data_IF_285165864786
#
_entry.id   IF_285165864786
#
_cell.length_a   1.000
_cell.length_b   1.000
_cell.length_c   1.000
_cell.angle_alpha   90.00
_cell.angle_beta   90.00
_cell.angle_gamma   90.00
#
_symmetry.space_group_name_H-M   'P 1'
#
loop_
_entity.id
_entity.type
_entity.pdbx_description
1 polymer ?
#
# COMPACT_ATOMS: atom_id res chain seq x y z
N UNK A 1 -6.50 -28.78 -43.04
CA UNK A 1 -8.13 -28.66 -42.97
C UNK A 1 -8.63 -28.59 -44.14
N UNK A 2 -9.45 -27.65 -43.75
CA UNK A 2 -10.65 -27.35 -45.64
C UNK A 2 -10.14 -26.74 -46.55
N UNK A 3 -9.15 -26.15 -45.95
CA UNK A 3 -8.13 -25.41 -47.17
C UNK A 3 -7.29 -26.45 -48.14
N UNK A 4 -6.44 -27.31 -47.14
CA UNK A 4 -5.53 -27.58 -47.49
C UNK A 4 -3.93 -26.81 -47.35
N UNK A 5 -3.75 -25.29 -46.48
CA UNK A 5 -3.32 -24.65 -46.18
C UNK A 5 -3.95 -23.84 -44.89
N UNK A 6 -2.48 -23.42 -43.89
CA UNK A 6 -2.41 -23.36 -42.36
C UNK A 6 -2.03 -21.55 -42.77
N UNK A 7 -1.92 -20.60 -43.51
CA UNK A 7 -1.42 -19.69 -44.12
C UNK A 7 -2.84 -18.96 -44.50
N UNK A 8 -3.35 -18.07 -43.49
CA UNK A 8 -4.44 -17.09 -43.82
C UNK A 8 -4.34 -16.21 -45.00
N UNK A 9 -3.30 -15.67 -45.28
CA UNK A 9 -2.91 -15.08 -46.65
C UNK A 9 -3.40 -15.58 -48.16
N UNK A 10 -2.91 -16.83 -48.55
CA UNK A 10 -3.02 -17.53 -48.88
C UNK A 10 -4.60 -18.06 -49.19
N UNK A 11 -4.93 -18.50 -48.11
CA UNK A 11 -6.62 -18.55 -47.93
C UNK A 11 -7.74 -17.47 -48.53
N UNK A 12 -7.23 -15.95 -48.00
CA UNK A 12 -7.78 -15.04 -48.61
C UNK A 12 -7.54 -14.95 -49.87
N UNK A 13 -6.39 -14.97 -50.32
CA UNK A 13 -6.54 -14.96 -52.07
C UNK A 13 -7.01 -15.74 -52.76
N UNK A 14 -7.45 -17.41 -52.45
CA UNK A 14 -8.02 -18.18 -52.82
C UNK A 14 -9.79 -17.69 -52.79
N UNK A 15 -9.83 -17.03 -51.26
CA UNK A 15 -10.56 -17.11 -51.47
C UNK A 15 -11.85 -15.74 -52.51
N UNK A 16 -10.93 -15.18 -52.93
CA UNK A 16 -10.95 -13.88 -53.78
C UNK A 16 -10.74 -14.30 -55.32
N UNK A 17 -10.38 -15.27 -55.20
CA UNK A 17 -10.12 -15.79 -56.64
C UNK A 17 -11.86 -16.74 -56.85
N UNK A 18 -12.40 -16.88 -55.71
CA UNK A 18 -13.65 -17.85 -55.86
C UNK A 18 -13.44 -19.47 -55.38
N UNK A 19 -12.76 -19.34 -54.62
CA UNK A 19 -12.66 -20.71 -53.94
C UNK A 19 -13.33 -21.20 -53.18
N UNK A 20 -14.37 -22.45 -53.44
CA UNK A 20 -15.38 -22.51 -52.23
C UNK A 20 -14.80 -22.46 -50.58
N UNK A 21 -14.05 -23.75 -50.87
CA UNK A 21 -13.63 -24.00 -49.55
C UNK A 21 -12.70 -23.00 -48.85
N UNK A 22 -12.27 -21.84 -49.60
CA UNK A 22 -11.22 -21.17 -48.72
C UNK A 22 -12.34 -20.22 -48.15
N UNK A 23 -13.59 -19.66 -49.21
CA UNK A 23 -14.76 -19.07 -48.52
C UNK A 23 -15.28 -19.30 -47.09
N UNK A 24 -15.67 -20.89 -47.39
CA UNK A 24 -16.32 -21.73 -46.41
C UNK A 24 -15.24 -21.49 -44.99
N UNK A 25 -14.12 -21.94 -45.23
CA UNK A 25 -13.03 -21.96 -44.16
C UNK A 25 -13.15 -20.43 -43.63
N UNK A 26 -12.96 -19.42 -44.22
CA UNK A 26 -12.89 -17.72 -43.77
C UNK A 26 -14.43 -17.56 -42.85
N UNK A 27 -15.02 -18.16 -43.37
CA UNK A 27 -16.64 -18.03 -42.81
C UNK A 27 -16.51 -18.30 -41.34
N UNK A 28 -16.26 -19.82 -41.58
CA UNK A 28 -16.13 -20.50 -40.64
C UNK A 28 -15.43 -19.91 -38.84
N UNK A 29 -14.11 -19.36 -39.27
CA UNK A 29 -13.19 -19.14 -38.64
C UNK A 29 -13.40 -17.88 -37.80
N UNK A 30 -14.27 -16.86 -38.96
CA UNK A 30 -15.18 -15.90 -38.19
C UNK A 30 -16.31 -15.88 -37.46
N UNK A 31 -17.26 -17.10 -37.22
CA UNK A 31 -18.61 -17.28 -37.25
C UNK A 31 -17.84 -18.02 -35.40
N UNK A 32 -16.49 -18.44 -35.62
CA UNK A 32 -15.89 -18.98 -34.59
C UNK A 32 -15.44 -18.22 -33.85
N UNK A 33 -14.45 -17.51 -33.86
CA UNK A 33 -14.04 -16.24 -33.34
C UNK A 33 -15.47 -15.21 -32.56
N UNK A 34 -16.66 -14.80 -33.27
CA UNK A 34 -17.20 -14.03 -33.03
C UNK A 34 -18.20 -14.95 -31.87
N UNK A 35 -18.44 -15.84 -31.77
CA UNK A 35 -18.98 -16.96 -31.25
C UNK A 35 -18.54 -16.96 -29.82
N UNK A 36 -17.02 -17.42 -29.63
CA UNK A 36 -16.27 -17.14 -27.81
C UNK A 36 -16.83 -15.49 -27.78
N UNK A 37 -16.22 -14.43 -28.76
CA UNK A 37 -16.44 -13.39 -28.10
C UNK A 37 -17.82 -12.85 -27.26
N UNK A 38 -18.79 -13.51 -28.19
CA UNK A 38 -20.61 -13.42 -27.09
C UNK A 38 -20.46 -14.15 -26.03
N UNK A 39 -20.19 -15.46 -25.74
CA UNK A 39 -19.78 -16.27 -25.09
C UNK A 39 -19.31 -15.26 -23.57
N UNK A 40 -17.58 -15.32 -23.73
CA UNK A 40 -17.42 -14.63 -23.03
C UNK A 40 -17.76 -13.05 -22.87
N UNK A 41 -17.85 -12.68 -23.25
CA UNK A 41 -19.12 -11.60 -22.77
C UNK A 41 -20.37 -11.73 -22.34
N UNK A 42 -21.31 -12.20 -22.46
CA UNK A 42 -22.06 -13.22 -21.35
C UNK A 42 -21.56 -13.63 -20.60
N UNK A 43 -20.15 -14.51 -20.06
CA UNK A 43 -20.17 -14.95 -19.02
C UNK A 43 -19.45 -13.99 -17.60
N UNK A 44 -18.35 -12.74 -18.58
CA UNK A 44 -18.29 -11.53 -17.65
C UNK A 44 -18.73 -10.44 -17.23
N UNK A 45 -20.45 -10.42 -18.10
CA UNK A 45 -21.82 -9.19 -17.90
C UNK A 45 -21.71 -8.22 -18.38
N UNK A 46 -20.48 -8.37 -19.66
CA UNK A 46 -20.51 -7.11 -20.72
C UNK A 46 -18.71 -7.19 -20.83
N UNK A 47 -18.13 -6.65 -21.98
CA UNK A 47 -17.18 -6.27 -22.00
C UNK A 47 -17.00 -4.79 -22.51
N UNK A 48 -16.00 -4.55 -22.13
CA UNK A 48 -15.19 -2.96 -22.08
C UNK A 48 -14.29 -2.76 -23.56
N UNK A 49 -13.86 -4.17 -23.71
CA UNK A 49 -13.43 -3.97 -25.46
C UNK A 49 -13.07 -5.42 -26.11
N UNK A 50 -12.68 -5.42 -27.20
CA UNK A 50 -12.49 -6.54 -27.85
C UNK A 50 -10.61 -6.09 -28.46
N UNK A 51 -9.74 -7.15 -28.02
CA UNK A 51 -8.77 -6.93 -28.23
C UNK A 51 -7.80 -8.11 -29.46
N UNK A 52 -7.60 -7.91 -30.89
CA UNK A 52 -7.16 -8.56 -31.96
C UNK A 52 -5.61 -8.03 -31.75
N UNK A 53 -4.97 -9.45 -31.02
CA UNK A 53 -3.75 -10.07 -31.54
C UNK A 53 -3.20 -10.55 -32.31
N UNK A 54 -2.00 -11.41 -32.43
CA UNK A 54 -1.09 -12.23 -32.97
C UNK A 54 -1.56 -12.39 -34.58
N UNK A 55 -1.12 -12.93 -35.68
CA UNK A 55 -0.87 -13.02 -36.60
C UNK A 55 -1.80 -12.31 -37.64
N UNK A 56 -3.57 -13.04 -37.13
CA UNK A 56 -4.04 -12.77 -38.25
C UNK A 56 -5.08 -11.53 -37.57
N UNK A 57 -5.10 -11.42 -36.57
CA UNK A 57 -5.68 -10.15 -35.16
C UNK A 57 -5.21 -9.24 -35.46
N UNK A 58 -3.31 -9.16 -35.82
CA UNK A 58 -3.02 -7.53 -36.35
C UNK A 58 -3.23 -7.44 -37.92
N UNK A 59 -3.00 -8.29 -38.98
CA UNK A 59 -2.41 -8.59 -40.43
C UNK A 59 -3.49 -8.10 -41.00
N UNK A 60 -4.79 -8.82 -40.53
CA UNK A 60 -6.09 -9.20 -41.85
C UNK A 60 -6.58 -8.01 -41.12
N UNK A 61 -7.06 -6.91 -41.85
CA UNK A 61 -8.58 -6.47 -41.93
C UNK A 61 -9.67 -6.85 -42.07
N UNK A 62 -9.64 -7.74 -43.26
CA UNK A 62 -10.26 -8.36 -43.49
C UNK A 62 -11.56 -9.62 -42.39
N UNK A 63 -10.50 -10.04 -41.84
CA UNK A 63 -11.33 -10.77 -40.66
C UNK A 63 -11.42 -10.53 -39.43
N UNK A 64 -10.74 -8.91 -39.52
CA UNK A 64 -11.52 -8.30 -38.12
C UNK A 64 -13.13 -7.38 -38.56
N UNK A 65 -13.01 -7.46 -39.86
CA UNK A 65 -14.42 -7.17 -39.81
C UNK A 65 -15.74 -7.91 -40.09
N UNK A 66 -15.06 -9.50 -40.45
CA UNK A 66 -15.65 -10.55 -40.61
C UNK A 66 -16.02 -10.63 -38.83
N UNK A 67 -15.48 -10.96 -38.35
CA UNK A 67 -15.57 -11.17 -36.57
C UNK A 67 -16.31 -9.91 -36.16
N UNK A 68 -16.41 -9.14 -36.57
CA UNK A 68 -16.83 -7.51 -35.48
C UNK A 68 -17.91 -7.56 -36.32
N UNK A 69 -18.62 -8.26 -37.43
CA UNK A 69 -20.08 -7.95 -38.05
C UNK A 69 -20.97 -8.84 -37.26
N UNK A 70 -22.04 -8.05 -36.71
CA UNK A 70 -23.37 -8.72 -36.23
C UNK A 70 -23.00 -8.77 -34.54
N UNK A 71 -21.76 -7.98 -34.06
CA UNK A 71 -21.73 -7.47 -32.97
C UNK A 71 -22.66 -6.24 -32.33
N UNK A 72 -23.29 -5.60 -33.31
CA UNK A 72 -23.82 -3.89 -32.73
C UNK A 72 -24.99 -4.32 -31.87
N UNK A 73 -25.41 -5.22 -31.25
CA UNK A 73 -26.78 -5.44 -30.12
C UNK A 73 -25.69 -5.38 -28.68
N UNK A 74 -24.54 -5.77 -28.84
CA UNK A 74 -23.80 -6.11 -27.54
C UNK A 74 -22.81 -4.48 -27.43
N UNK A 75 -23.44 -3.61 -28.26
CA UNK A 75 -22.80 -2.17 -28.59
C UNK A 75 -21.10 -1.85 -29.16
N UNK A 76 -21.00 -2.59 -29.98
CA UNK A 76 -19.94 -2.75 -30.73
C UNK A 76 -20.10 -2.45 -32.27
N UNK A 77 -19.25 -1.36 -32.65
CA UNK A 77 -19.45 -0.66 -34.11
C UNK A 77 -18.16 -0.45 -34.36
N UNK A 78 -17.72 -1.14 -35.49
CA UNK A 78 -16.29 -0.93 -35.82
C UNK A 78 -16.11 0.07 -36.93
N UNK A 79 -15.16 0.87 -37.26
CA UNK A 79 -14.69 1.80 -38.08
C UNK A 79 -14.08 1.26 -39.18
N UNK A 80 -14.35 1.39 -40.89
CA UNK A 80 -14.08 0.57 -41.83
C UNK A 80 -12.72 1.52 -42.10
N UNK A 81 -12.73 2.91 -41.91
CA UNK A 81 -11.69 3.48 -42.46
C UNK A 81 -10.42 3.47 -41.43
N UNK A 82 -10.24 3.14 -40.12
CA UNK A 82 -9.50 2.90 -39.17
C UNK A 82 -9.05 1.46 -38.79
N UNK A 83 -10.15 0.65 -39.60
CA UNK A 83 -9.74 -0.77 -39.16
C UNK A 83 -8.45 -1.27 -41.00
N UNK A 84 -9.14 -0.42 -41.74
CA UNK A 84 -7.87 -0.69 -42.78
C UNK A 84 -6.59 0.21 -42.62
N UNK A 85 -6.89 1.21 -42.05
CA UNK A 85 -5.60 1.72 -41.89
C UNK A 85 -4.27 1.51 -41.01
N UNK A 86 -4.94 0.38 -40.13
CA UNK A 86 -3.98 -0.10 -39.11
C UNK A 86 -2.51 -0.49 -39.36
N UNK A 87 -1.67 0.32 -38.84
CA UNK A 87 -0.10 0.24 -38.82
C UNK A 87 0.81 -0.29 -37.59
N UNK A 88 0.68 -1.18 -37.09
CA UNK A 88 1.78 -1.57 -36.00
C UNK A 88 2.97 -1.50 -36.12
N UNK A 89 3.45 -0.56 -35.17
CA UNK A 89 5.06 0.04 -35.16
C UNK A 89 4.89 0.37 -33.74
N UNK A 90 6.03 0.37 -33.16
CA UNK A 90 6.39 0.97 -31.45
C UNK A 90 5.87 0.63 -30.54
N UNK A 91 4.72 -0.80 -30.30
CA UNK A 91 3.97 -1.13 -29.44
C UNK A 91 2.55 -0.62 -30.26
N UNK A 92 2.13 0.59 -30.99
CA UNK A 92 1.08 0.84 -31.17
C UNK A 92 -0.22 0.17 -30.78
N UNK A 93 -1.24 0.87 -30.28
CA UNK A 93 -2.33 -0.02 -29.68
C UNK A 93 -3.69 0.97 -30.29
N UNK A 94 -3.64 0.45 -31.62
CA UNK A 94 -4.70 2.14 -32.55
C UNK A 94 -6.36 1.07 -32.05
N UNK A 95 -6.88 2.04 -31.87
CA UNK A 95 -8.18 1.88 -31.61
C UNK A 95 -9.20 2.16 -32.92
N UNK A 96 -9.87 0.86 -33.23
CA UNK A 96 -10.37 1.01 -34.84
C UNK A 96 -11.83 0.84 -34.48
N UNK A 97 -12.92 1.17 -33.49
CA UNK A 97 -13.94 1.25 -33.22
C UNK A 97 -14.72 2.72 -33.78
N UNK A 98 -15.39 2.70 -34.42
CA UNK A 98 -16.76 3.95 -34.63
C UNK A 98 -17.02 4.65 -33.63
N UNK A 99 -17.15 6.79 -33.75
CA UNK A 99 -17.66 6.70 -32.54
C UNK A 99 -18.95 6.72 -31.95
N UNK A 100 -19.47 6.64 -30.42
CA UNK A 100 -20.31 6.15 -29.98
C UNK A 100 -20.33 4.52 -29.86
N UNK A 101 -19.95 3.71 -30.35
CA UNK A 101 -19.23 2.67 -30.29
C UNK A 101 -19.04 2.60 -28.07
N UNK A 102 -19.71 1.38 -27.63
CA UNK A 102 -19.41 1.37 -26.20
C UNK A 102 -18.58 0.64 -25.97
N UNK A 103 -17.93 -0.62 -27.03
CA UNK A 103 -17.19 -1.49 -26.98
C UNK A 103 -15.92 -0.95 -27.53
N UNK A 104 -14.77 -0.58 -27.06
CA UNK A 104 -13.31 -0.59 -27.79
C UNK A 104 -13.17 -1.53 -28.70
N UNK A 105 -12.34 -1.56 -29.84
CA UNK A 105 -11.77 -2.35 -30.51
C UNK A 105 -10.68 -1.72 -30.78
N UNK A 106 -9.44 -3.05 -30.44
CA UNK A 106 -7.89 -2.54 -30.51
C UNK A 106 -6.99 -3.36 -31.00
N UNK A 107 -6.45 -3.16 -31.84
CA UNK A 107 -5.44 -4.34 -32.24
C UNK A 107 -3.98 -3.84 -32.08
N UNK A 108 -3.32 -4.97 -31.61
CA UNK A 108 -2.00 -4.38 -30.73
C UNK A 108 -1.32 -6.03 -30.92
N UNK A 109 0.04 -5.81 -31.09
CA UNK A 109 1.57 -6.72 -31.24
C UNK A 109 1.71 -7.82 -30.41
N UNK A 110 1.56 -8.69 -30.32
CA UNK A 110 2.06 -9.50 -29.04
C UNK A 110 2.99 -9.29 -29.12
N UNK A 111 3.16 -9.04 -27.47
CA UNK A 111 4.60 -8.91 -26.77
C UNK A 111 5.24 -9.90 -25.60
N UNK A 112 4.66 -11.35 -26.08
CA UNK A 112 5.51 -12.54 -25.59
C UNK A 112 6.91 -12.05 -25.02
N UNK A 113 7.81 -11.92 -26.02
CA UNK A 113 9.15 -11.50 -25.23
C UNK A 113 9.42 -10.65 -23.85
N UNK A 114 7.92 -9.99 -24.11
CA UNK A 114 8.39 -8.47 -23.12
C UNK A 114 7.44 -9.47 -21.72
N UNK A 115 6.54 -9.94 -22.20
CA UNK A 115 5.87 -10.53 -21.06
C UNK A 115 6.38 -11.79 -20.41
N UNK A 116 7.31 -12.48 -21.04
CA UNK A 116 8.37 -13.17 -20.48
C UNK A 116 9.48 -12.89 -19.21
N UNK A 117 10.18 -11.91 -20.21
CA UNK A 117 11.63 -10.68 -19.60
C UNK A 117 10.42 -10.51 -18.02
N UNK A 118 9.32 -9.97 -18.04
CA UNK A 118 8.97 -8.97 -16.87
C UNK A 118 8.30 -10.30 -15.73
N UNK A 119 8.02 -11.35 -16.16
CA UNK A 119 7.65 -12.91 -15.92
C UNK A 119 8.79 -13.25 -14.89
N UNK A 120 9.89 -13.30 -15.80
CA UNK A 120 11.33 -13.55 -15.42
C UNK A 120 11.95 -12.68 -14.21
N UNK A 121 11.81 -11.05 -14.18
CA UNK A 121 12.42 -10.40 -13.68
C UNK A 121 11.46 -10.31 -12.45
N UNK A 122 10.14 -10.47 -12.35
CA UNK A 122 9.45 -10.82 -11.08
C UNK A 122 9.82 -12.23 -10.06
N UNK A 123 10.53 -12.90 -11.16
CA UNK A 123 10.69 -14.30 -10.49
C UNK A 123 12.58 -13.85 -9.86
N UNK A 124 13.32 -13.23 -10.66
CA UNK A 124 14.46 -13.37 -10.27
C UNK A 124 14.96 -12.06 -9.68
N UNK A 125 13.34 -11.18 -8.91
CA UNK A 125 13.97 -10.12 -7.98
C UNK A 125 14.24 -10.21 -6.53
N UNK A 126 14.08 -11.64 -6.43
CA UNK A 126 14.56 -12.52 -5.13
C UNK A 126 13.42 -12.53 -4.02
N UNK A 127 13.13 -13.62 -3.75
CA UNK A 127 12.88 -13.60 -2.54
C UNK A 127 13.70 -12.89 -1.37
N UNK A 128 13.54 -11.70 -0.92
CA UNK A 128 14.01 -10.78 -0.03
C UNK A 128 14.43 -11.93 1.04
N UNK A 129 15.80 -11.75 1.77
CA UNK A 129 15.82 -12.83 3.00
C UNK A 129 15.01 -12.32 4.31
N UNK A 130 14.39 -13.69 4.66
CA UNK A 130 13.59 -13.65 5.38
C UNK A 130 13.00 -12.65 6.58
N UNK A 131 12.33 -11.50 6.49
CA UNK A 131 12.26 -9.92 7.14
C UNK A 131 12.37 -10.31 8.72
N UNK A 132 13.29 -10.51 9.32
CA UNK A 132 13.37 -10.56 10.81
C UNK A 132 11.81 -10.05 11.45
N UNK A 133 11.53 -10.87 12.03
CA UNK A 133 10.09 -10.73 12.73
C UNK A 133 10.39 -9.49 13.43
N UNK A 134 9.28 -8.26 13.82
CA UNK A 134 9.57 -7.28 14.28
C UNK A 134 8.63 -7.00 15.45
N UNK A 135 9.06 -7.45 16.59
CA UNK A 135 7.93 -7.42 17.45
C UNK A 135 7.29 -6.22 17.79
N UNK A 136 5.81 -6.28 18.41
CA UNK A 136 5.46 -4.84 18.10
C UNK A 136 4.70 -4.36 19.88
N UNK A 137 4.78 -3.07 20.00
CA UNK A 137 4.63 -2.78 21.17
C UNK A 137 3.74 -1.54 21.00
N UNK A 138 2.83 -1.76 22.31
CA UNK A 138 1.27 -0.70 22.51
C UNK A 138 2.42 0.03 23.20
N UNK A 139 2.11 1.44 22.64
CA UNK A 139 2.14 2.32 23.98
C UNK A 139 1.34 2.87 24.23
N UNK A 140 0.88 2.55 25.50
CA UNK A 140 -0.07 3.33 26.50
C UNK A 140 0.41 5.06 26.46
N UNK A 141 -0.70 5.78 26.83
CA UNK A 141 -0.76 7.27 27.11
C UNK A 141 1.13 6.92 27.99
N UNK A 142 0.92 8.64 27.91
CA UNK A 142 2.40 8.24 28.93
C UNK A 142 3.24 10.09 29.09
N UNK A 143 3.87 10.21 29.84
CA UNK A 143 5.10 11.37 29.91
C UNK A 143 6.39 11.23 30.16
N UNK A 144 7.29 12.02 29.65
CA UNK A 144 8.96 12.05 30.02
C UNK A 144 8.73 13.02 30.35
N UNK A 145 9.41 13.22 31.55
CA UNK A 145 9.43 14.58 32.17
C UNK A 145 11.19 15.38 31.98
N UNK A 146 11.10 16.67 32.00
CA UNK A 146 12.13 17.26 32.32
C UNK A 146 12.57 17.40 34.10
N UNK A 147 13.95 17.73 34.03
CA UNK A 147 14.17 18.16 35.61
C UNK A 147 13.22 19.31 36.30
N UNK A 148 13.19 20.30 35.56
CA UNK A 148 12.03 21.22 35.79
C UNK A 148 10.82 21.33 36.37
N UNK A 149 10.18 20.26 35.06
CA UNK A 149 8.86 19.39 35.39
C UNK A 149 8.91 18.78 36.57
N UNK A 150 9.41 17.97 37.13
CA UNK A 150 9.87 16.98 37.83
C UNK A 150 9.58 17.90 38.85
N UNK A 151 10.30 18.77 39.39
CA UNK A 151 10.33 19.46 40.61
C UNK A 151 9.10 20.23 40.89
N UNK A 152 8.77 20.88 39.60
CA UNK A 152 7.37 21.31 40.08
C UNK A 152 5.98 20.37 39.96
N UNK A 153 6.25 19.30 39.68
CA UNK A 153 5.29 18.32 40.02
C UNK A 153 4.98 17.66 41.21
N UNK A 154 6.54 16.99 41.78
CA UNK A 154 7.03 16.33 42.97
C UNK A 154 7.93 17.19 44.07
N UNK A 155 8.32 18.04 43.54
CA UNK A 155 8.80 18.77 44.76
C UNK A 155 10.53 19.08 44.24
N UNK A 156 11.02 20.20 44.46
CA UNK A 156 12.33 20.30 44.39
C UNK A 156 13.41 19.01 45.24
N UNK A 157 14.57 18.63 44.17
CA UNK A 157 15.85 17.65 44.62
C UNK A 157 14.98 15.94 44.87
N UNK A 158 13.12 15.69 44.13
CA UNK A 158 12.37 14.57 44.34
C UNK A 158 13.37 13.72 43.06
N UNK A 159 13.43 12.25 43.33
CA UNK A 159 13.91 11.52 42.72
C UNK A 159 12.99 10.19 42.18
N UNK A 160 12.29 10.24 41.10
CA UNK A 160 11.43 9.03 40.76
C UNK A 160 12.12 7.88 41.09
N UNK A 161 11.23 7.12 41.49
CA UNK A 161 11.19 5.54 42.08
C UNK A 161 11.35 5.00 40.35
N UNK A 162 12.38 3.75 40.01
CA UNK A 162 11.73 3.09 38.81
C UNK A 162 11.16 1.81 39.47
N UNK A 163 9.86 1.25 38.54
CA UNK A 163 9.66 0.64 39.01
C UNK A 163 9.72 -1.34 38.14
N UNK A 164 10.06 -1.03 36.75
CA UNK A 164 10.24 -2.09 35.46
C UNK A 164 10.70 -1.25 34.70
N UNK A 165 12.19 -2.37 33.98
CA UNK A 165 12.80 -1.82 32.89
C UNK A 165 11.64 -1.79 31.69
N UNK A 166 11.81 -1.05 30.57
CA UNK A 166 11.48 -1.39 29.28
C UNK A 166 12.28 -2.38 28.27
N UNK A 167 11.98 -2.37 27.24
CA UNK A 167 12.51 -3.27 26.25
C UNK A 167 13.44 -2.38 25.56
N UNK A 168 13.34 -1.51 25.68
CA UNK A 168 14.49 -0.65 25.17
C UNK A 168 15.74 0.09 25.78
N UNK A 169 16.70 -0.51 25.76
CA UNK A 169 17.59 -0.75 27.46
C UNK A 169 17.83 0.96 27.33
N UNK A 170 17.78 0.91 28.93
CA UNK A 170 18.08 1.92 29.87
C UNK A 170 16.98 2.93 29.68
N UNK A 171 15.48 2.27 29.13
CA UNK A 171 14.54 3.16 29.20
C UNK A 171 13.88 2.36 30.76
N UNK A 172 12.43 3.12 31.42
CA UNK A 172 12.23 2.38 32.49
C UNK A 172 10.84 3.23 32.64
N UNK A 173 9.73 2.31 33.52
CA UNK A 173 8.93 3.55 34.12
C UNK A 173 8.94 3.54 35.57
N UNK A 174 8.39 4.35 35.44
CA UNK A 174 8.40 4.75 37.22
C UNK A 174 7.42 4.48 38.15
N UNK A 175 7.25 3.85 39.29
CA UNK A 175 5.82 4.10 40.23
C UNK A 175 5.29 4.73 40.03
N UNK A 176 5.34 6.25 40.08
CA UNK A 176 4.74 7.28 39.90
C UNK A 176 3.78 7.92 38.69
N UNK A 177 3.22 8.45 39.05
CA UNK A 177 1.56 8.52 37.68
C UNK A 177 1.40 10.37 37.86
N UNK A 178 0.77 10.75 36.86
CA UNK A 178 0.49 12.47 36.92
C UNK A 178 -0.76 12.56 36.44
N UNK A 179 -1.17 13.46 36.40
CA UNK A 179 -2.83 13.25 35.83
C UNK A 179 -2.66 14.40 34.86
N UNK A 180 -3.24 14.80 33.35
CA UNK A 180 -3.00 15.31 32.65
C UNK A 180 -4.97 15.92 32.25
N UNK A 181 -4.98 17.06 32.53
CA UNK A 181 -6.25 18.31 32.74
C UNK A 181 -6.05 19.14 31.50
N UNK A 182 -7.17 18.54 30.59
CA UNK A 182 -7.74 19.68 29.17
C UNK A 182 -8.94 19.95 29.58
N UNK A 183 -9.17 21.00 28.58
CA UNK A 183 -10.02 21.97 28.61
C UNK A 183 -11.46 21.60 28.64
N UNK A 184 -11.82 20.07 28.04
CA UNK A 184 -12.95 19.62 28.32
C UNK A 184 -13.29 18.20 29.38
N UNK A 185 -11.70 17.65 29.57
CA UNK A 185 -11.41 16.54 30.84
C UNK A 185 -10.42 16.21 31.35
N UNK A 186 -10.08 14.97 31.84
CA UNK A 186 -9.11 15.00 32.73
C UNK A 186 -8.65 13.33 32.42
N UNK A 187 -7.54 13.39 32.45
CA UNK A 187 -7.12 11.39 32.18
C UNK A 187 -5.71 11.78 33.33
N UNK A 188 -6.38 10.34 34.54
CA UNK A 188 -5.70 10.20 35.66
C UNK A 188 -4.24 9.49 35.08
N UNK A 189 -3.71 8.84 36.05
CA UNK A 189 -2.74 7.60 36.63
C UNK A 189 -2.09 7.49 35.50
N UNK A 190 -1.73 8.71 34.51
CA UNK A 190 -0.62 8.60 33.56
C UNK A 190 0.86 7.93 33.60
N UNK A 191 1.32 7.60 33.23
CA UNK A 191 2.43 6.63 33.05
C UNK A 191 3.62 8.16 33.17
N UNK A 192 4.83 7.70 33.71
CA UNK A 192 5.97 8.61 33.54
C UNK A 192 7.47 7.57 32.82
N UNK A 193 8.23 7.86 32.08
CA UNK A 193 8.97 7.46 31.39
C UNK A 193 10.07 8.13 31.60
N UNK A 194 11.03 6.80 32.43
CA UNK A 194 12.57 7.35 32.53
C UNK A 194 13.10 7.15 31.71
N UNK A 195 14.34 7.02 30.84
CA UNK A 195 15.26 8.47 32.09
C UNK A 195 14.74 10.28 31.97
N UNK A 196 14.97 10.81 32.74
CA UNK A 196 14.43 12.21 32.92
C UNK A 196 15.09 12.94 31.10
N UNK A 197 14.33 13.93 30.90
CA UNK A 197 14.81 14.41 29.18
C UNK A 197 14.95 15.62 29.12
N UNK A 198 15.55 16.43 28.57
CA UNK A 198 15.73 17.85 28.64
C UNK A 198 14.61 18.75 28.35
N UNK A 199 13.76 18.33 27.85
CA UNK A 199 12.20 18.57 27.22
C UNK A 199 10.95 18.02 27.89
N UNK A 200 10.03 18.51 28.55
CA UNK A 200 8.59 17.51 28.63
C UNK A 200 8.24 17.03 27.63
N UNK A 201 7.59 15.59 27.36
CA UNK A 201 7.03 15.17 26.40
C UNK A 201 5.70 14.75 26.72
N UNK A 202 4.58 14.75 25.75
CA UNK A 202 3.54 14.08 26.45
C UNK A 202 3.07 13.22 25.73
N UNK A 203 2.59 11.89 25.32
CA UNK A 203 2.21 10.86 24.44
C UNK A 203 1.49 10.16 24.57
N UNK A 204 -0.17 10.38 23.72
CA UNK A 204 -1.50 10.04 24.40
C UNK A 204 -1.98 9.92 22.69
N UNK A 205 -2.79 8.99 22.60
CA UNK A 205 -3.58 8.31 21.15
C UNK A 205 -4.78 9.92 20.60
N UNK A 206 -5.33 9.38 19.71
CA UNK A 206 -6.21 10.35 19.18
C UNK A 206 -7.56 10.27 19.62
N UNK A 207 -8.14 9.40 20.19
CA UNK A 207 -9.02 9.48 21.16
C UNK A 207 -8.86 9.82 22.49
N UNK A 208 -7.63 10.07 23.22
CA UNK A 208 -6.98 10.31 24.19
C UNK A 208 -7.35 12.05 24.06
N UNK A 209 -6.81 12.50 22.86
CA UNK A 209 -6.95 14.03 22.70
C UNK A 209 -8.51 14.71 22.42
N UNK A 210 -9.10 13.54 22.19
CA UNK A 210 -10.92 14.35 22.09
C UNK A 210 -11.37 14.39 23.60
N UNK A 211 -10.55 13.14 24.52
CA UNK A 211 -11.29 13.19 25.69
C UNK A 211 -10.91 14.50 26.29
N UNK A 212 -9.61 15.22 26.49
CA UNK A 212 -8.74 16.11 27.13
C UNK A 212 -9.34 17.41 26.18
N UNK A 213 -10.21 17.64 24.64
CA UNK A 213 -10.54 18.23 24.24
C UNK A 213 -9.45 19.25 23.74
N UNK A 214 -8.31 18.82 23.63
CA UNK A 214 -6.92 19.16 22.37
C UNK A 214 -6.82 18.88 21.37
N UNK A 215 -6.23 19.63 20.54
CA UNK A 215 -6.16 19.12 19.06
C UNK A 215 -4.34 18.69 18.91
N UNK A 216 -4.01 17.12 19.65
CA UNK A 216 -2.88 16.74 19.82
C UNK A 216 -2.14 16.32 18.25
N UNK A 217 -1.18 16.85 17.68
CA UNK A 217 -0.76 16.65 16.46
C UNK A 217 0.20 15.38 16.51
N UNK A 218 -0.07 14.42 15.34
CA UNK A 218 0.69 13.61 15.17
C UNK A 218 2.45 14.10 14.84
N UNK A 219 3.50 13.55 15.76
CA UNK A 219 4.77 13.76 15.54
C UNK A 219 5.55 12.61 15.70
N UNK A 220 6.65 12.56 15.48
CA UNK A 220 7.87 11.76 15.97
C UNK A 220 8.06 12.53 16.92
N UNK A 221 8.48 11.67 18.53
CA UNK A 221 9.36 11.76 19.64
C UNK A 221 10.02 13.13 19.23
N UNK A 222 10.41 14.18 20.17
CA UNK A 222 11.06 15.63 20.49
C UNK A 222 11.12 16.29 19.30
N UNK A 223 9.71 16.11 18.56
CA UNK A 223 9.17 17.37 17.40
C UNK A 223 8.24 17.89 17.94
N UNK A 224 8.09 18.95 18.95
CA UNK A 224 7.59 19.39 19.86
C UNK A 224 7.07 20.87 19.70
N UNK A 225 7.92 21.23 18.79
CA UNK A 225 7.45 22.98 18.45
C UNK A 225 6.02 23.02 17.65
N UNK A 226 5.39 24.15 18.58
CA UNK A 226 4.17 24.41 17.78
C UNK A 226 3.00 23.31 18.28
N UNK A 227 3.58 22.43 19.51
CA UNK A 227 2.72 21.45 20.16
C UNK A 227 1.30 22.09 20.88
N UNK A 228 0.44 22.11 21.52
CA UNK A 228 -0.50 22.98 21.99
C UNK A 228 -0.34 22.75 23.72
N UNK A 229 -0.47 23.49 24.62
CA UNK A 229 -0.56 23.49 25.83
C UNK A 229 -1.27 22.55 26.41
N UNK A 230 -0.80 21.82 27.49
CA UNK A 230 -1.98 21.15 28.57
C UNK A 230 -0.74 21.44 30.16
N UNK A 231 -2.06 21.19 30.80
CA UNK A 231 -1.88 21.40 32.75
C UNK A 231 -1.16 19.77 33.07
N UNK A 232 -0.50 19.38 33.78
CA UNK A 232 0.40 18.34 34.59
C UNK A 232 -0.04 18.84 35.75
N UNK A 233 -0.67 17.27 36.50
CA UNK A 233 -1.20 18.00 37.84
C UNK A 233 0.28 16.69 38.81
N UNK A 234 1.12 16.81 39.48
CA UNK A 234 1.27 15.71 40.53
C UNK A 234 0.49 15.87 42.13
N UNK A 235 1.65 15.17 42.93
CA UNK A 235 1.40 15.23 44.19
C UNK A 235 1.27 16.38 45.36
N UNK A 236 2.07 17.05 44.45
CA UNK A 236 2.40 18.49 45.26
C UNK A 236 2.39 19.77 44.61
N UNK A 237 2.38 19.72 43.48
CA UNK A 237 1.95 20.67 42.34
C UNK A 237 1.63 20.84 40.92
N UNK A 238 1.37 21.33 40.00
CA UNK A 238 1.07 21.15 38.96
C UNK A 238 1.53 22.88 37.51
N UNK A 239 1.55 22.18 36.23
CA UNK A 239 2.37 23.44 35.59
C UNK A 239 1.42 23.32 34.40
N UNK A 240 1.84 24.18 33.71
CA UNK A 240 1.35 24.05 32.22
C UNK A 240 2.12 23.53 31.36
N UNK A 241 2.37 23.07 30.26
CA UNK A 241 3.38 22.99 29.56
C UNK A 241 2.87 22.82 28.21
N UNK A 242 3.89 22.56 26.94
CA UNK A 242 3.52 22.44 25.82
C UNK A 242 4.19 21.03 25.66
N UNK A 243 4.69 20.07 24.44
CA UNK A 243 4.85 18.51 24.77
C UNK A 243 3.90 17.84 24.53
N UNK A 244 2.52 18.54 23.92
CA UNK A 244 1.76 16.90 23.71
C UNK A 244 1.16 16.66 22.18
N UNK A 245 1.42 15.32 21.92
CA UNK A 245 1.46 14.93 20.62
C UNK A 245 0.56 13.84 20.54
N UNK A 246 0.14 13.26 19.89
CA UNK A 246 0.03 11.94 19.30
C UNK A 246 1.15 11.38 18.63
N UNK A 247 1.87 10.31 19.27
CA UNK A 247 2.55 10.05 18.85
C UNK A 247 2.90 8.61 17.64
N UNK A 248 3.77 9.42 16.61
CA UNK A 248 4.36 8.78 15.43
C UNK A 248 4.51 7.62 15.58
N UNK A 249 3.85 6.32 14.62
CA UNK A 249 4.78 4.99 15.03
C UNK A 249 5.94 4.86 14.29
N UNK A 250 6.95 3.98 14.66
CA UNK A 250 8.23 4.04 14.26
C UNK A 250 8.48 2.72 14.91
N UNK A 251 10.10 2.67 14.38
CA UNK A 251 10.61 1.16 14.92
C UNK A 251 12.46 1.52 15.37
N UNK A 252 12.67 1.58 16.55
CA UNK A 252 13.57 1.24 16.86
C UNK A 252 14.39 0.03 16.38
N UNK A 253 15.41 0.47 16.22
CA UNK A 253 16.90 -1.18 15.75
C UNK A 253 17.90 -0.59 15.72
N UNK A 254 18.82 -1.44 16.10
CA UNK A 254 20.22 -1.63 16.00
C UNK A 254 21.24 -1.75 14.71
N UNK A 255 21.99 -1.11 14.21
CA UNK A 255 23.22 -1.28 13.09
C UNK A 255 22.88 -2.31 12.46
N UNK A 256 23.01 -3.56 13.56
CA UNK A 256 22.94 -5.29 12.53
C UNK A 256 21.61 -5.17 12.32
N UNK A 257 20.95 -4.94 13.13
CA UNK A 257 19.48 -5.37 12.74
C UNK A 257 19.38 -4.71 11.23
N UNK A 258 19.36 -3.30 11.44
CA UNK A 258 18.75 -2.61 10.04
C UNK A 258 19.94 -2.93 8.89
N UNK A 259 21.08 -3.07 9.00
CA UNK A 259 21.71 -3.81 7.81
C UNK A 259 20.75 -5.17 7.10
N UNK A 260 20.48 -6.30 8.27
CA UNK A 260 19.96 -7.35 8.05
C UNK A 260 18.59 -7.66 7.44
N UNK A 261 17.72 -6.38 7.60
CA UNK A 261 16.47 -5.89 7.10
C UNK A 261 16.69 -4.98 5.97
N UNK A 262 17.92 -4.55 5.61
CA UNK A 262 17.42 -3.63 4.55
C UNK A 262 17.43 -2.05 4.66
N UNK A 263 17.34 -2.16 6.00
CA UNK A 263 16.74 -0.32 5.84
C UNK A 263 17.77 0.38 6.99
N UNK A 264 17.70 2.06 6.56
CA UNK A 264 18.20 3.08 7.48
C UNK A 264 18.04 3.84 8.01
N UNK A 265 18.65 4.55 8.57
CA UNK A 265 18.42 5.44 9.67
C UNK A 265 17.37 6.75 9.51
N UNK A 266 16.31 7.20 9.46
CA UNK A 266 15.32 7.97 8.92
C UNK A 266 14.84 7.69 7.73
N UNK A 267 14.49 6.82 7.15
CA UNK A 267 14.39 5.81 6.30
C UNK A 267 12.67 5.72 6.94
N UNK A 268 11.22 5.88 5.63
CA UNK A 268 10.40 5.58 5.84
C UNK A 268 10.52 4.08 5.31
N UNK A 269 9.42 3.00 5.80
CA UNK A 269 9.26 1.81 5.60
C UNK A 269 7.63 1.23 5.83
N UNK A 270 7.28 0.46 5.34
CA UNK A 270 5.82 -0.12 5.39
C UNK A 270 5.76 -1.53 5.96
N UNK A 271 5.33 -1.63 6.82
CA UNK A 271 4.89 -2.70 7.47
C UNK A 271 4.02 -4.13 7.98
N UNK A 272 3.80 -4.65 7.13
CA UNK A 272 3.22 -5.46 7.29
C UNK A 272 3.05 -6.59 8.55
N UNK A 273 1.63 -6.75 8.86
CA UNK A 273 1.46 -7.89 10.33
C UNK A 273 1.55 -9.29 9.91
N UNK A 274 2.00 -10.15 10.93
CA UNK A 274 1.47 -11.32 10.79
C UNK A 274 1.37 -12.00 12.25
N UNK A 275 0.14 -13.16 12.17
CA UNK A 275 0.18 -13.39 13.29
C UNK A 275 -1.30 -12.80 14.03
N UNK A 276 -1.93 -12.03 13.65
CA UNK A 276 -3.29 -11.47 14.08
C UNK A 276 -4.36 -11.61 12.69
N UNK A 277 -5.63 -11.28 13.82
CA UNK A 277 -6.95 -11.68 12.90
C UNK A 277 -6.82 -10.35 12.04
N UNK A 278 -6.80 -9.14 12.10
CA UNK A 278 -6.64 -8.41 11.40
C UNK A 278 -5.77 -7.51 10.48
N UNK A 279 -5.48 -8.32 8.93
CA UNK A 279 -4.82 -8.13 8.35
C UNK A 279 -4.32 -6.76 8.14
N UNK A 280 -3.07 -6.20 8.34
CA UNK A 280 -2.90 -4.97 7.90
C UNK A 280 -1.25 -4.96 7.47
N UNK A 281 -0.93 -3.70 6.85
CA UNK A 281 0.04 -2.75 6.13
C UNK A 281 0.16 -1.24 7.06
N UNK A 282 1.13 -1.17 8.16
CA UNK A 282 1.08 0.31 8.92
C UNK A 282 2.26 0.87 7.63
N UNK A 283 1.70 1.45 6.30
CA UNK A 283 2.44 2.57 5.93
C UNK A 283 3.19 3.53 6.79
N UNK A 284 4.74 4.17 5.92
CA UNK A 284 5.54 4.97 6.08
C UNK A 284 5.18 5.06 7.51
N UNK A 285 6.05 3.78 8.42
CA UNK A 285 6.61 3.87 9.44
C UNK A 285 8.41 3.97 9.63
N UNK A 286 8.58 5.34 10.25
CA UNK A 286 10.27 5.89 10.38
C UNK A 286 10.75 4.75 10.92
N UNK A 287 12.09 4.72 10.84
CA UNK A 287 13.15 3.87 11.27
C UNK A 287 14.01 4.93 11.83
N UNK A 288 14.51 4.46 13.15
CA UNK A 288 15.79 5.14 14.27
C UNK A 288 16.67 4.02 14.38
N UNK A 289 17.77 4.17 14.15
CA UNK A 289 18.57 3.14 14.30
C UNK A 289 19.68 3.77 15.26
N UNK A 290 19.99 3.17 16.58
CA UNK A 290 20.29 3.53 17.43
C UNK A 290 21.39 2.28 17.85
N UNK A 291 22.73 2.58 18.74
CA UNK A 291 23.57 1.65 19.18
C UNK A 291 23.37 0.42 19.58
N UNK A 292 22.58 0.37 20.62
CA UNK A 292 22.31 -0.64 21.86
C UNK A 292 20.29 -0.52 21.34
N UNK A 293 19.53 -0.02 20.23
CA UNK A 293 17.76 -0.20 20.63
C UNK A 293 18.02 -1.89 20.28
N UNK A 294 17.25 -2.13 21.17
CA UNK A 294 16.26 -3.44 20.91
C UNK A 294 15.28 -3.14 19.85
N UNK A 295 15.66 -4.02 18.57
CA UNK A 295 14.74 -3.92 17.54
C UNK A 295 13.30 -4.36 17.91
N UNK A 296 12.32 -3.38 17.42
CA UNK A 296 10.93 -3.28 17.85
C UNK A 296 10.15 -1.59 17.37
N UNK A 297 8.90 -2.48 16.96
CA UNK A 297 8.00 -1.61 16.51
C UNK A 297 6.80 -0.83 17.52
N UNK A 298 7.01 0.49 17.71
CA UNK A 298 6.00 1.26 18.83
C UNK A 298 4.92 1.70 17.75
N UNK A 299 4.02 1.39 18.72
CA UNK A 299 2.42 1.94 17.89
C UNK A 299 1.46 2.39 18.94
N UNK A 300 0.52 3.64 18.65
CA UNK A 300 -0.21 3.68 20.17
C UNK A 300 -1.48 2.78 20.07
N UNK A 301 -2.26 3.15 21.15
CA UNK A 301 -3.39 2.14 21.63
C UNK A 301 -4.42 2.38 20.40
N UNK A 302 -4.66 3.23 19.42
CA UNK A 302 -5.69 3.30 18.84
C UNK A 302 -4.96 2.57 17.32
N UNK A 303 -3.99 2.69 16.94
CA UNK A 303 -3.48 1.95 16.30
C UNK A 303 -3.16 0.16 16.12
N UNK A 304 -3.20 0.09 17.71
CA UNK A 304 -3.29 -1.43 17.94
C UNK A 304 -4.73 -1.91 17.70
N UNK A 305 -5.26 -1.02 18.33
CA UNK A 305 -6.89 -1.63 18.31
C UNK A 305 -7.85 -1.66 16.81
N UNK A 306 -6.95 -0.50 15.90
CA UNK A 306 -7.31 -1.26 14.61
C UNK A 306 -6.79 -2.35 13.72
N UNK A 307 -5.62 -2.73 14.36
CA UNK A 307 -4.87 -3.81 14.11
C UNK A 307 -5.10 -5.14 15.07
N UNK A 308 -5.86 -4.92 16.08
CA UNK A 308 -6.15 -6.17 16.42
C UNK A 308 -4.76 -6.78 17.38
N UNK A 309 -4.05 -6.08 17.44
CA UNK A 309 -2.83 -6.76 17.96
C UNK A 309 -2.85 -7.30 19.63
N UNK A 310 -2.36 -8.54 18.92
CA UNK A 310 -2.60 -10.01 20.41
C UNK A 310 -0.75 -10.78 20.74
N UNK A 311 -1.03 -11.42 21.58
CA UNK A 311 0.35 -12.14 21.62
C UNK A 311 0.76 -12.73 20.38
N UNK A 312 1.74 -12.93 20.22
CA UNK A 312 2.66 -13.40 18.64
C UNK A 312 2.44 -12.32 17.49
N UNK A 313 1.24 -11.41 17.47
CA UNK A 313 1.88 -10.37 16.82
C UNK A 313 3.41 -10.00 16.04
N UNK A 314 3.48 -9.98 15.11
CA UNK A 314 4.84 -9.13 14.25
C UNK A 314 4.59 -8.60 13.40
N UNK A 315 5.70 -7.94 13.05
CA UNK A 315 6.06 -7.18 11.75
C UNK A 315 6.50 -7.36 10.78
N UNK A 316 6.93 -7.44 9.45
CA UNK A 316 7.45 -7.59 8.40
C UNK A 316 7.70 -6.41 7.86
N UNK A 317 9.07 -5.95 7.50
CA UNK A 317 9.54 -5.10 6.11
C UNK A 317 8.75 -5.61 5.16
N UNK A 318 7.93 -4.74 4.56
CA UNK A 318 7.50 -4.79 3.21
C UNK A 318 8.15 -4.20 2.35
N UNK A 319 8.91 -4.51 0.89
CA UNK A 319 9.08 -3.42 -0.37
C UNK A 319 7.72 -2.63 -0.69
N UNK A 320 7.93 -1.56 -0.30
CA UNK A 320 7.45 -0.56 -0.63
C UNK A 320 6.30 -0.68 -2.31
N UNK A 321 5.00 -0.66 -1.39
CA UNK A 321 3.90 -0.60 -3.08
C UNK A 321 3.92 0.70 -3.22
N UNK A 322 4.20 0.99 -4.38
CA UNK A 322 4.46 1.93 -5.01
C UNK A 322 2.88 1.85 -5.62
N UNK A 323 2.20 2.34 -5.37
CA UNK A 323 0.61 2.43 -5.92
C UNK A 323 1.10 4.34 -7.14
N UNK A 324 1.84 3.38 -8.36
CA UNK A 324 1.43 4.80 -9.54
C UNK A 324 0.38 4.95 -9.83
N UNK A 325 -0.47 6.23 -9.22
CA UNK A 325 -1.59 6.37 -10.33
C UNK A 325 -0.56 7.26 -11.57
N UNK A 326 -0.73 6.65 -11.94
CA UNK A 326 -0.84 7.13 -14.12
C UNK A 326 -1.86 8.08 -13.96
N UNK A 327 -1.54 9.67 -13.88
CA UNK A 327 -2.08 10.56 -14.67
C UNK A 327 -2.72 10.40 -15.74
#
# INVERSE_FOLDING_TARGET
GLTGSSDMRDVEDRAAAGDRAAQLAINLYAYRARKYIGAYAAAMGGVDGVIFTGGIGENSASMRRRICDGLQFMGLRLDHDRNLAVRLAERAAPQIQAYGSRVAVIVTETAEQLQIAREVARHLSKARAPSRPIPIAVSARHVHLSAASLAALFGEGYTLTPDHDLRQPGNWAAKERVTLVGPKGTLDHVAILGPLRSRTQIEVSRTDSFALGIEAPVRDSGKLDGTPTIRLVGPVGQLDTDGLIVAARHIHTNPTDAAAMGVEDGQYVNIRLTGGERGLTFARTLIRVQPTAFTEMHIDTDEANAAGIGAGCEGQVVPGMAAELDG
#
